data_IF_936619908820
#
_entry.id   IF_936619908820
#
_cell.length_a   1.000
_cell.length_b   1.000
_cell.length_c   1.000
_cell.angle_alpha   90.00
_cell.angle_beta   90.00
_cell.angle_gamma   90.00
#
_symmetry.space_group_name_H-M   'P 1'
#
loop_
_entity.id
_entity.type
_entity.pdbx_description
1 polymer ?
#
# COMPACT_ATOMS: atom_id res chain seq x y z
N UNK A 1 21.43 32.32 5.47
CA UNK A 1 20.96 31.82 4.53
C UNK A 1 21.32 30.11 5.22
N UNK A 2 19.76 29.74 5.65
CA UNK A 2 19.78 29.11 6.14
C UNK A 2 19.47 27.69 5.18
N UNK A 3 20.08 26.33 4.94
CA UNK A 3 20.44 25.78 4.48
C UNK A 3 19.02 24.72 4.27
N UNK A 4 18.41 24.84 2.71
CA UNK A 4 17.26 24.21 2.40
C UNK A 4 17.17 23.03 2.42
N UNK A 5 15.86 22.49 3.24
CA UNK A 5 16.49 20.92 3.53
C UNK A 5 15.67 20.16 2.90
N UNK A 6 16.67 19.04 2.28
CA UNK A 6 16.29 18.31 1.15
C UNK A 6 14.86 17.51 1.49
N UNK A 7 13.99 17.73 0.48
CA UNK A 7 12.70 16.68 0.33
C UNK A 7 12.76 15.47 -0.03
N UNK A 8 12.54 14.49 0.91
CA UNK A 8 12.43 12.90 1.04
C UNK A 8 11.73 12.48 0.39
N UNK A 9 10.59 11.51 -0.43
CA UNK A 9 9.62 10.61 -0.04
C UNK A 9 9.82 9.59 -0.08
N UNK A 10 9.41 8.58 1.23
CA UNK A 10 9.70 7.01 0.71
C UNK A 10 8.64 6.20 0.83
N UNK A 11 8.51 5.01 0.57
CA UNK A 11 7.32 4.43 0.13
C UNK A 11 7.90 2.64 0.43
N UNK A 12 7.23 2.38 1.72
CA UNK A 12 7.92 1.08 2.14
C UNK A 12 6.95 -0.49 1.61
N UNK A 13 7.45 -0.78 1.20
CA UNK A 13 6.89 -2.44 0.56
C UNK A 13 7.22 -3.46 1.36
N UNK A 14 6.61 -5.06 0.80
CA UNK A 14 6.74 -6.30 1.57
C UNK A 14 5.81 -6.82 1.70
N UNK A 15 6.07 -8.17 2.11
CA UNK A 15 4.76 -8.88 2.62
C UNK A 15 3.47 -8.60 3.39
N UNK A 16 2.81 -9.46 3.42
CA UNK A 16 1.87 -9.33 4.59
C UNK A 16 2.43 -9.52 5.86
N UNK A 17 2.67 -9.42 7.42
CA UNK A 17 2.86 -9.56 7.98
C UNK A 17 4.42 -9.25 8.28
N UNK A 18 5.01 -8.86 7.57
CA UNK A 18 6.32 -8.33 7.09
C UNK A 18 6.62 -7.33 8.48
N UNK A 19 5.85 -6.52 9.10
CA UNK A 19 6.29 -5.52 9.70
C UNK A 19 6.13 -4.05 8.79
N UNK A 20 5.95 -4.02 8.15
CA UNK A 20 6.02 -2.29 7.15
C UNK A 20 5.38 -1.26 8.14
N UNK A 21 4.30 -1.41 8.62
CA UNK A 21 3.57 -0.46 9.19
C UNK A 21 4.29 -0.35 11.12
N UNK A 22 4.46 -1.27 11.14
CA UNK A 22 5.34 -0.96 12.31
C UNK A 22 6.26 -0.17 12.45
N UNK A 23 7.61 -1.05 11.52
CA UNK A 23 8.75 -0.60 11.20
C UNK A 23 8.64 0.83 11.04
N UNK A 24 7.86 1.49 10.11
CA UNK A 24 7.77 2.90 9.80
C UNK A 24 7.20 3.88 11.01
N UNK A 25 5.94 3.16 11.61
CA UNK A 25 5.04 3.99 12.80
C UNK A 25 6.56 4.17 13.89
N UNK A 26 7.30 2.88 14.03
CA UNK A 26 8.57 3.24 15.06
C UNK A 26 9.34 4.25 14.41
N UNK A 27 9.95 4.01 13.29
CA UNK A 27 11.22 4.80 12.02
C UNK A 27 10.34 6.37 12.97
N UNK A 28 8.93 6.45 12.42
CA UNK A 28 8.32 8.24 12.68
C UNK A 28 8.28 8.54 14.73
N UNK A 29 8.33 8.12 15.16
CA UNK A 29 8.67 7.78 16.54
C UNK A 29 10.03 8.30 16.91
N UNK A 30 11.03 7.46 16.64
CA UNK A 30 12.35 7.86 16.62
C UNK A 30 12.87 8.93 16.23
N UNK A 31 12.02 9.24 15.35
CA UNK A 31 12.82 10.92 14.14
C UNK A 31 12.08 11.77 14.90
N UNK A 32 11.52 11.84 15.90
CA UNK A 32 10.28 13.12 16.29
C UNK A 32 8.95 13.20 15.74
N UNK A 33 8.83 12.78 14.52
CA UNK A 33 7.57 12.94 14.39
C UNK A 33 6.38 12.35 14.42
N UNK A 34 5.88 12.23 15.67
CA UNK A 34 5.15 11.97 16.88
C UNK A 34 5.49 11.84 17.94
N UNK A 35 4.55 12.69 18.87
CA UNK A 35 5.20 13.23 20.19
C UNK A 35 4.89 11.72 21.00
N UNK A 36 5.55 11.49 22.40
CA UNK A 36 5.63 10.50 23.02
C UNK A 36 3.80 10.17 23.87
N UNK A 37 2.88 11.41 24.20
CA UNK A 37 1.80 11.22 24.77
C UNK A 37 0.82 10.59 24.08
N UNK A 38 0.80 10.36 22.43
CA UNK A 38 0.20 10.05 21.57
C UNK A 38 0.85 8.70 21.04
N UNK A 39 1.71 8.30 21.16
CA UNK A 39 2.09 7.02 21.38
C UNK A 39 1.95 6.31 22.66
N UNK A 40 1.85 6.40 23.69
CA UNK A 40 1.89 6.20 24.91
C UNK A 40 -0.27 5.93 24.90
N UNK A 41 -0.59 6.56 24.24
CA UNK A 41 -2.29 6.87 24.25
C UNK A 41 -2.58 5.28 23.69
N UNK A 42 -2.05 5.38 22.18
CA UNK A 42 -2.37 4.05 21.21
C UNK A 42 -1.73 2.86 21.85
N UNK A 43 -0.51 3.21 22.77
CA UNK A 43 0.11 1.97 23.34
C UNK A 43 -1.26 1.38 24.51
N UNK A 44 -2.25 2.18 25.04
CA UNK A 44 -3.16 1.92 25.85
C UNK A 44 -4.19 1.44 25.39
N UNK A 45 -5.17 1.99 24.05
CA UNK A 45 -6.24 1.46 23.26
C UNK A 45 -5.57 0.67 22.90
N UNK A 46 -4.73 -0.09 22.21
CA UNK A 46 -3.76 -1.27 21.61
C UNK A 46 -3.89 -2.52 22.61
N UNK A 47 -3.46 -1.94 23.67
CA UNK A 47 -3.40 -3.03 24.90
C UNK A 47 -5.19 -3.39 24.91
N UNK A 48 -6.11 -2.43 25.47
CA UNK A 48 -7.32 -2.63 25.69
C UNK A 48 -7.80 -3.92 24.69
N UNK A 49 -7.36 -3.91 23.60
CA UNK A 49 -7.62 -4.39 22.30
C UNK A 49 -7.11 -5.90 22.21
N UNK A 50 -5.99 -6.03 22.95
CA UNK A 50 -5.77 -7.42 23.18
C UNK A 50 -3.87 -7.41 22.09
N UNK A 51 -3.81 -5.65 21.48
CA UNK A 51 -2.75 -5.90 20.30
C UNK A 51 -2.13 -5.13 20.68
N UNK A 52 -1.11 -4.68 22.22
CA UNK A 52 -0.36 -4.23 22.91
C UNK A 52 0.76 -3.96 21.43
N UNK A 53 1.22 -4.83 20.93
CA UNK A 53 2.41 -4.37 20.01
C UNK A 53 2.22 -4.33 18.75
N UNK A 54 0.66 -3.41 18.55
CA UNK A 54 0.53 -2.80 17.16
C UNK A 54 0.22 -1.20 17.39
N UNK A 55 0.98 -0.62 18.49
CA UNK A 55 1.03 0.57 18.90
C UNK A 55 1.70 1.98 17.75
N UNK A 56 2.92 1.29 17.31
CA UNK A 56 3.49 1.74 16.02
C UNK A 56 2.91 1.77 14.67
N UNK A 57 1.87 0.25 14.38
CA UNK A 57 1.46 0.32 13.68
C UNK A 57 0.11 1.48 13.33
N UNK A 58 -0.82 1.56 14.09
CA UNK A 58 -1.58 2.92 14.73
C UNK A 58 -1.00 4.07 14.50
N UNK A 59 -0.32 4.68 14.16
CA UNK A 59 0.38 5.97 13.85
C UNK A 59 0.11 5.96 12.46
N UNK A 60 -0.01 4.94 11.70
CA UNK A 60 -0.22 5.25 10.20
C UNK A 60 -1.63 4.70 10.25
N UNK A 61 -2.61 3.43 10.66
CA UNK A 61 -3.73 2.60 10.88
C UNK A 61 -4.87 3.74 11.32
N UNK A 62 -5.41 4.89 10.42
CA UNK A 62 -6.37 5.24 11.21
C UNK A 62 -8.04 5.00 11.27
N UNK A 63 -7.79 3.89 10.56
CA UNK A 63 -9.36 3.16 10.02
C UNK A 63 -9.78 2.24 11.30
N UNK A 64 -10.73 2.11 11.75
CA UNK A 64 -11.18 1.34 13.23
C UNK A 64 -11.66 -0.23 12.01
N UNK A 65 -11.41 -0.34 11.28
CA UNK A 65 -11.33 -1.68 10.51
C UNK A 65 -9.75 -2.17 10.28
N UNK A 66 -8.97 -1.27 10.21
CA UNK A 66 -7.47 -1.78 9.74
C UNK A 66 -7.40 -2.26 11.67
N UNK A 67 -7.31 -1.69 12.73
CA UNK A 67 -6.81 -1.66 13.61
C UNK A 67 -7.51 -2.99 14.36
N UNK A 68 -8.77 -3.39 14.06
CA UNK A 68 -9.46 -4.45 14.21
C UNK A 68 -9.39 -5.64 13.60
N UNK A 69 -8.79 -5.63 12.27
CA UNK A 69 -8.15 -6.76 11.52
C UNK A 69 -6.72 -7.07 11.82
N UNK A 70 -5.70 -5.76 12.03
CA UNK A 70 -4.45 -5.77 12.15
C UNK A 70 -3.76 -5.51 10.32
N UNK A 71 -4.42 -5.04 10.07
CA UNK A 71 -4.09 -5.34 8.41
C UNK A 71 -4.24 -3.25 7.82
N UNK A 72 -3.10 -2.77 6.99
CA UNK A 72 -3.36 -1.93 6.87
C UNK A 72 -4.47 -2.13 5.31
N UNK A 73 -5.13 -1.12 5.49
CA UNK A 73 -6.00 -0.88 4.22
C UNK A 73 -5.82 0.31 3.30
N UNK A 74 -6.10 1.26 4.06
CA UNK A 74 -6.00 2.73 3.56
C UNK A 74 -4.03 3.22 3.35
N UNK A 75 -3.93 3.91 2.45
CA UNK A 75 -2.48 4.28 2.23
C UNK A 75 -2.70 5.91 3.42
N UNK A 76 -1.66 5.57 4.10
CA UNK A 76 -1.54 7.05 5.09
C UNK A 76 -0.57 7.74 4.80
N UNK A 77 -0.47 9.11 4.58
CA UNK A 77 0.83 9.76 3.86
C UNK A 77 1.09 10.47 5.38
N UNK A 78 2.54 10.36 6.07
CA UNK A 78 2.61 10.81 7.41
C UNK A 78 4.18 12.15 6.82
N UNK A 79 4.02 13.17 7.25
CA UNK A 79 5.10 14.43 6.95
C UNK A 79 5.66 15.06 8.26
N UNK A 80 6.92 14.73 8.11
CA UNK A 80 7.56 14.99 9.41
C UNK A 80 9.08 15.14 9.47
N UNK A 81 9.76 15.83 10.28
CA UNK A 81 11.12 16.78 9.65
C UNK A 81 12.02 16.24 10.83
N UNK A 82 13.63 15.83 10.13
CA UNK A 82 14.71 15.63 10.83
C UNK A 82 15.36 16.46 10.75
N UNK A 83 16.66 16.40 11.46
CA UNK A 83 17.86 17.27 11.42
C UNK A 83 18.37 18.05 10.02
N UNK A 84 18.13 17.30 9.13
CA UNK A 84 18.75 17.26 7.85
C UNK A 84 17.39 17.64 6.25
N UNK A 85 16.41 16.77 6.82
CA UNK A 85 15.40 16.58 5.66
C UNK A 85 14.01 16.52 6.15
N UNK A 86 13.33 16.92 5.33
CA UNK A 86 11.62 16.97 5.42
C UNK A 86 11.26 15.92 4.21
N UNK A 87 10.46 14.51 5.03
CA UNK A 87 10.48 13.53 4.91
C UNK A 87 8.76 13.10 4.91
N UNK A 88 8.46 12.70 3.75
CA UNK A 88 6.84 11.98 3.52
C UNK A 88 7.17 10.55 3.75
N UNK A 89 6.76 9.85 4.51
CA UNK A 89 6.19 8.81 4.24
C UNK A 89 4.99 8.59 4.25
N UNK A 90 4.79 6.79 2.93
CA UNK A 90 3.84 6.95 2.39
C UNK A 90 3.35 5.24 2.84
N UNK A 91 2.45 5.28 3.24
CA UNK A 91 1.96 3.28 4.00
C UNK A 91 1.57 2.67 2.32
N UNK A 92 2.18 1.44 2.20
CA UNK A 92 1.41 0.47 1.18
C UNK A 92 0.00 -0.94 1.69
N UNK A 93 -0.45 -0.16 1.21
CA UNK A 93 -1.70 -0.81 1.19
C UNK A 93 -2.33 -2.29 0.45
N UNK A 94 -3.06 -3.32 0.63
CA UNK A 94 -3.38 -4.40 -0.01
C UNK A 94 -5.00 -3.93 -0.66
N UNK A 95 -5.13 -3.39 -1.88
CA UNK A 95 -6.40 -3.32 -2.22
C UNK A 95 -7.55 -4.33 -3.78
N UNK A 96 -8.24 -4.40 -3.49
CA UNK A 96 -9.24 -5.73 -4.23
C UNK A 96 -9.52 -4.23 -5.33
N UNK A 97 -8.90 -5.09 -6.69
CA UNK A 97 -9.19 -3.99 -7.91
C UNK A 97 -9.64 -4.58 -8.95
N UNK A 98 -11.30 -4.42 -9.28
CA UNK A 98 -12.16 -4.71 -10.22
C UNK A 98 -11.77 -3.85 -11.58
N UNK A 99 -11.09 -4.05 -12.74
CA UNK A 99 -10.70 -3.20 -14.10
C UNK A 99 -12.03 -3.30 -14.46
N UNK A 100 -12.18 -1.99 -14.99
CA UNK A 100 -13.56 -1.61 -15.56
C UNK A 100 -13.24 -2.86 -17.25
N UNK A 101 -12.61 -2.69 -17.63
CA UNK A 101 -11.71 -3.86 -18.69
C UNK A 101 -11.69 -4.82 -18.96
N UNK A 102 -11.80 -6.44 -19.26
CA UNK A 102 -11.05 -7.13 -19.22
C UNK A 102 -9.48 -6.92 -19.39
N UNK A 103 -8.35 -7.42 -18.40
CA UNK A 103 -6.54 -7.04 -18.53
C UNK A 103 -6.06 -8.43 -18.53
N UNK A 104 -5.25 -8.71 -19.08
CA UNK A 104 -4.53 -9.84 -19.22
C UNK A 104 -3.06 -9.75 -17.39
N UNK A 105 -3.39 -9.87 -16.57
CA UNK A 105 -2.88 -9.61 -15.32
C UNK A 105 -2.82 -11.35 -14.58
N UNK A 106 -1.76 -11.88 -13.83
CA UNK A 106 -1.41 -12.90 -13.29
C UNK A 106 -0.79 -12.57 -11.73
N UNK A 107 -0.79 -13.58 -10.79
CA UNK A 107 0.06 -13.09 -9.12
C UNK A 107 1.42 -12.74 -10.06
N UNK A 108 1.90 -12.09 -8.87
CA UNK A 108 3.46 -11.45 -9.14
C UNK A 108 4.44 -13.10 -8.94
N UNK A 109 4.09 -14.10 -8.26
CA UNK A 109 4.18 -15.10 -7.67
C UNK A 109 4.82 -15.98 -9.00
N UNK A 110 3.01 -16.05 -9.54
CA UNK A 110 3.20 -17.12 -10.47
C UNK A 110 4.07 -16.69 -11.85
N UNK A 111 4.08 -14.89 -12.30
CA UNK A 111 4.33 -14.54 -13.24
C UNK A 111 4.76 -12.88 -13.38
N UNK A 112 6.02 -12.82 -12.68
CA UNK A 112 6.38 -11.48 -12.37
C UNK A 112 6.09 -10.35 -13.30
N UNK A 113 5.90 -10.55 -14.61
CA UNK A 113 5.89 -9.35 -15.28
C UNK A 113 4.70 -8.96 -15.63
N UNK A 114 3.74 -9.71 -15.34
CA UNK A 114 2.07 -9.40 -14.94
C UNK A 114 1.71 -8.99 -14.16
N UNK A 115 2.60 -9.42 -13.02
CA UNK A 115 1.82 -8.91 -11.72
C UNK A 115 2.64 -7.69 -11.50
N UNK A 116 3.28 -7.26 -11.62
CA UNK A 116 3.76 -5.91 -11.58
C UNK A 116 2.64 -4.27 -12.61
N UNK A 117 2.50 -3.71 -11.52
CA UNK A 117 1.45 -2.35 -12.14
C UNK A 117 1.43 -1.30 -11.80
N UNK A 118 1.49 -0.12 -12.80
CA UNK A 118 1.16 1.32 -12.17
C UNK A 118 -0.05 1.75 -12.86
N UNK A 119 -0.77 2.42 -11.66
CA UNK A 119 -2.00 2.83 -11.95
C UNK A 119 -1.71 4.37 -11.92
N UNK A 120 -1.82 5.08 -13.38
CA UNK A 120 -2.18 6.40 -13.90
C UNK A 120 -3.31 6.84 -13.94
N UNK A 121 -3.41 8.21 -13.69
CA UNK A 121 -3.99 8.89 -13.57
C UNK A 121 -3.56 10.42 -14.37
N UNK A 122 -4.52 11.08 -15.46
CA UNK A 122 -3.50 12.57 -16.36
C UNK A 122 -2.29 12.27 -16.37
N UNK A 123 -1.73 10.69 -16.85
CA UNK A 123 0.02 10.81 -17.15
C UNK A 123 0.33 10.80 -16.22
N UNK A 124 0.45 10.93 -14.62
CA UNK A 124 0.66 10.90 -13.56
C UNK A 124 0.58 9.67 -12.81
N UNK A 125 1.70 9.07 -12.30
CA UNK A 125 1.98 7.66 -11.45
C UNK A 125 0.86 8.39 -9.96
N UNK A 126 0.18 7.36 -9.98
CA UNK A 126 -0.84 7.63 -8.46
C UNK A 126 -0.47 6.91 -7.41
N UNK A 127 0.03 5.46 -8.48
CA UNK A 127 0.62 3.68 -7.21
C UNK A 127 1.51 3.33 -8.46
N UNK A 128 2.01 2.43 -7.46
CA UNK A 128 2.97 1.49 -8.23
C UNK A 128 3.00 -0.08 -7.11
N UNK A 129 2.45 -0.72 -7.66
CA UNK A 129 2.02 -2.47 -6.85
C UNK A 129 2.84 -3.76 -7.56
N UNK A 130 2.26 -4.71 -6.63
CA UNK A 130 2.75 -5.87 -7.21
C UNK A 130 0.99 -6.77 -6.93
N UNK A 131 0.69 -7.57 -7.18
CA UNK A 131 -0.74 -8.66 -7.92
C UNK A 131 -0.03 -9.76 -6.95
N UNK A 132 -0.95 -9.72 -5.80
CA UNK A 132 -1.01 -10.91 -4.76
C UNK A 132 -1.53 -12.07 -5.27
N UNK A 133 -2.90 -12.10 -5.47
CA UNK A 133 -4.47 -12.96 -6.33
C UNK A 133 -4.89 -11.91 -7.91
N UNK A 134 -5.10 -12.94 -7.99
CA UNK A 134 -6.09 -12.58 -9.02
C UNK A 134 -7.31 -13.36 -9.49
N UNK A 135 -8.77 -13.24 -8.86
CA UNK A 135 -9.85 -13.67 -9.10
C UNK A 135 -10.08 -13.70 -10.73
N UNK A 136 -10.06 -15.06 -11.42
CA UNK A 136 -10.14 -15.07 -12.68
C UNK A 136 -11.65 -14.70 -13.10
N UNK A 137 -12.15 -14.14 -13.77
CA UNK A 137 -13.56 -14.28 -14.08
C UNK A 137 -13.89 -15.89 -15.12
N UNK A 138 -15.07 -16.70 -14.89
CA UNK A 138 -14.96 -17.68 -16.33
C UNK A 138 -14.48 -17.53 -17.83
N UNK A 139 -13.82 -18.12 -18.56
CA UNK A 139 -13.43 -17.78 -19.63
C UNK A 139 -14.77 -18.62 -20.43
N UNK A 140 -15.39 -17.20 -20.87
CA UNK A 140 -16.61 -17.24 -21.46
C UNK A 140 -17.16 -16.10 -21.27
N UNK A 141 -17.06 -14.86 -20.58
CA UNK A 141 -18.08 -13.73 -20.44
C UNK A 141 -17.18 -12.71 -20.75
N UNK A 142 -16.19 -12.66 -21.61
CA UNK A 142 -16.43 -11.30 -22.26
C UNK A 142 -16.78 -11.55 -24.43
N UNK A 143 -16.73 -10.22 -24.50
CA UNK A 143 -17.02 -10.10 -25.69
C UNK A 143 -16.41 -10.49 -26.31
N UNK A 144 -15.57 -11.03 -27.32
CA UNK A 144 -14.64 -12.01 -28.24
C UNK A 144 -14.37 -10.28 -29.35
N UNK A 145 -12.93 -10.46 -28.99
CA UNK A 145 -12.44 -9.32 -30.11
C UNK A 145 -12.52 -9.54 -31.26
N UNK A 146 -13.13 -8.40 -32.22
CA UNK A 146 -12.96 -9.00 -33.89
C UNK A 146 -11.73 -9.73 -34.14
N UNK A 147 -10.72 -9.24 -33.69
CA UNK A 147 -8.85 -9.70 -33.20
C UNK A 147 -9.40 -11.19 -33.33
N UNK A 148 -9.57 -11.92 -32.38
CA UNK A 148 -9.44 -13.57 -31.53
C UNK A 148 -10.85 -13.87 -32.87
N UNK A 149 -11.56 -13.14 -33.57
CA UNK A 149 -12.63 -14.09 -33.95
C UNK A 149 -12.26 -14.07 -35.83
N UNK A 150 -10.76 -13.07 -35.88
CA UNK A 150 -10.56 -13.65 -37.64
C UNK A 150 -9.28 -14.63 -37.32
N UNK A 151 -8.54 -14.66 -36.37
CA UNK A 151 -7.78 -15.22 -35.83
C UNK A 151 -8.22 -17.01 -36.25
N UNK A 152 -9.74 -17.22 -35.06
CA UNK A 152 -10.02 -18.60 -35.56
C UNK A 152 -10.87 -18.92 -36.38
N UNK A 153 -11.10 -17.98 -37.49
CA UNK A 153 -11.22 -18.19 -38.81
C UNK A 153 -10.52 -18.62 -40.28
N UNK A 154 -9.21 -18.25 -39.65
CA UNK A 154 -7.93 -19.14 -39.89
C UNK A 154 -7.26 -20.01 -40.25
N UNK A 155 -7.75 -20.78 -38.93
CA UNK A 155 -8.08 -22.57 -38.90
C UNK A 155 -9.09 -22.96 -39.72
#
# INVERSE_FOLDING_TARGET
MGKEKTHINIVVIGHVDSGKSTTTGHLIYKCGGIDKRTIEKFEKEAAEMGKGSFKYAWVLDKLKAERERGITIDISLWKFETSKYYVTIIDAAIVDMVPGKPMCVESFSDYPPLGRFAVRDMRQTVAVGVIKAVDKKAAGAGKVTKSAQKAQKAK
#
